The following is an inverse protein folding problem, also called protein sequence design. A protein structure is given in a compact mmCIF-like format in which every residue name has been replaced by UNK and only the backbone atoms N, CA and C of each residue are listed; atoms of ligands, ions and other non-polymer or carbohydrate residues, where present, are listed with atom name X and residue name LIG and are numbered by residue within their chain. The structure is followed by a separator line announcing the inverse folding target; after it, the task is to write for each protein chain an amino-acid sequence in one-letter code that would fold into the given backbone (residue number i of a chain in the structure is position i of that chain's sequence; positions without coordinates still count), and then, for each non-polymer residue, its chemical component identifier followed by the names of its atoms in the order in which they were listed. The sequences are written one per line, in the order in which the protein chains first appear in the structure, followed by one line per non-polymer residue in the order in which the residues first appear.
data_IF_704762111417
#
_entry.id   IF_704762111417
#
_cell.length_a   1.000
_cell.length_b   1.000
_cell.length_c   1.000
_cell.angle_alpha   90.00
_cell.angle_beta   90.00
_cell.angle_gamma   90.00
#
_symmetry.space_group_name_H-M   'P 1'
#
loop_
_entity.id
_entity.type
_entity.pdbx_description
1 polymer ?
#
# COMPACT_ATOMS: atom_id res chain seq x y z
N UNK A 1 8.92 -32.62 49.72
CA UNK A 1 8.24 -31.91 48.91
C UNK A 1 9.75 -31.60 47.50
N UNK A 2 9.20 -31.70 46.61
CA UNK A 2 9.88 -31.45 45.64
C UNK A 2 10.06 -30.18 45.03
N UNK A 3 11.41 -29.22 44.75
CA UNK A 3 10.87 -27.80 44.57
C UNK A 3 10.90 -27.80 43.49
N UNK A 4 10.70 -26.91 42.36
CA UNK A 4 10.37 -26.91 41.31
C UNK A 4 11.78 -26.39 40.44
N UNK A 5 11.86 -26.77 39.75
CA UNK A 5 13.54 -26.70 38.76
C UNK A 5 13.14 -24.99 38.35
N UNK A 6 14.04 -24.31 38.29
CA UNK A 6 13.59 -22.68 37.47
C UNK A 6 14.24 -23.15 36.20
N UNK A 7 13.30 -22.60 35.24
CA UNK A 7 13.94 -22.39 33.61
C UNK A 7 15.05 -21.59 33.38
N UNK A 8 16.01 -22.04 32.84
CA UNK A 8 16.94 -20.86 31.89
C UNK A 8 16.30 -19.76 31.30
N UNK A 9 16.89 -18.77 31.57
CA UNK A 9 16.35 -17.45 30.83
C UNK A 9 17.06 -17.51 29.58
N UNK A 10 15.45 -17.17 28.97
CA UNK A 10 15.66 -17.05 27.16
C UNK A 10 16.87 -16.43 26.89
N UNK A 11 17.76 -16.26 25.67
CA UNK A 11 18.88 -15.47 25.01
C UNK A 11 17.96 -14.30 24.79
N UNK A 12 18.84 -13.18 24.99
CA UNK A 12 18.11 -11.85 24.78
C UNK A 12 18.88 -11.89 23.32
N UNK A 13 18.03 -11.58 22.39
CA UNK A 13 18.57 -11.29 20.47
C UNK A 13 19.50 -10.04 20.83
N UNK A 14 20.75 -10.55 20.62
CA UNK A 14 21.65 -9.45 20.29
C UNK A 14 20.75 -8.29 19.21
N UNK A 15 21.11 -7.08 19.45
CA UNK A 15 21.08 -6.23 18.25
C UNK A 15 22.48 -6.70 17.55
N UNK A 16 22.12 -6.45 15.77
CA UNK A 16 23.12 -6.65 15.22
C UNK A 16 23.65 -5.23 15.26
N UNK A 17 25.33 -5.58 14.97
CA UNK A 17 26.19 -4.43 14.80
C UNK A 17 25.95 -3.22 14.05
N UNK A 18 26.14 -2.17 14.06
CA UNK A 18 25.94 -1.28 12.62
C UNK A 18 26.95 -1.45 11.86
N UNK A 19 26.84 -2.39 10.32
CA UNK A 19 27.68 -1.86 9.49
C UNK A 19 27.05 -0.51 8.76
N UNK A 20 28.55 -0.44 7.90
CA UNK A 20 28.48 0.70 7.66
C UNK A 20 28.40 1.44 6.56
N UNK A 21 27.82 2.42 6.10
CA UNK A 21 26.70 3.09 5.02
C UNK A 21 27.64 3.17 3.71
N UNK A 22 27.01 2.40 2.56
CA UNK A 22 27.34 3.08 1.00
C UNK A 22 26.41 2.49 0.58
N UNK A 23 25.18 3.14 -0.11
CA UNK A 23 23.99 3.48 -0.72
C UNK A 23 22.25 3.75 0.07
N UNK A 24 21.46 4.50 -0.58
CA UNK A 24 20.12 5.06 -0.40
C UNK A 24 19.07 3.51 -0.09
N UNK A 25 19.31 2.13 -1.00
CA UNK A 25 18.16 1.51 -0.90
C UNK A 25 18.87 0.42 0.81
N UNK A 26 20.00 0.43 0.57
CA UNK A 26 20.71 -0.02 1.76
C UNK A 26 19.70 0.60 3.42
N UNK A 27 20.20 1.79 3.03
CA UNK A 27 19.89 2.58 3.91
C UNK A 27 18.10 2.86 4.73
N UNK A 28 17.23 2.38 3.53
CA UNK A 28 16.27 2.16 3.65
C UNK A 28 15.43 0.96 4.24
N UNK A 29 16.27 0.02 3.98
CA UNK A 29 16.24 -1.54 4.55
C UNK A 29 16.38 -1.27 5.83
N UNK A 30 17.62 -0.83 6.50
CA UNK A 30 18.25 -0.80 7.75
C UNK A 30 17.35 -0.25 8.56
N UNK A 31 16.46 0.70 7.89
CA UNK A 31 15.16 1.40 9.05
C UNK A 31 13.84 0.30 9.26
N UNK A 32 13.60 0.22 8.05
CA UNK A 32 12.43 -1.30 8.12
C UNK A 32 12.68 -1.92 9.05
N UNK A 33 14.26 -2.51 8.81
CA UNK A 33 14.75 -3.93 10.22
C UNK A 33 14.60 -3.23 11.58
N UNK A 34 15.09 -2.05 11.79
CA UNK A 34 15.03 -1.23 13.00
C UNK A 34 13.26 -0.73 13.40
N UNK A 35 12.64 -0.34 12.64
CA UNK A 35 11.62 -0.61 12.73
C UNK A 35 10.49 -1.36 12.93
N UNK A 36 11.10 -3.32 12.67
CA UNK A 36 10.09 -3.71 12.93
C UNK A 36 8.65 -4.92 11.77
N UNK A 37 9.60 -3.36 10.74
CA UNK A 37 8.18 -3.84 9.11
C UNK A 37 8.42 -4.84 8.70
N UNK A 38 7.69 -5.62 8.38
CA UNK A 38 7.63 -6.73 6.96
C UNK A 38 7.88 -6.12 5.92
N UNK A 39 9.15 -6.69 5.16
CA UNK A 39 8.58 -6.44 3.53
C UNK A 39 8.23 -7.16 3.11
N UNK A 40 7.17 -7.05 2.03
CA UNK A 40 6.36 -7.62 1.03
C UNK A 40 7.46 -7.89 0.41
N UNK A 41 7.53 -9.16 -0.71
CA UNK A 41 8.53 -9.56 -1.84
C UNK A 41 7.58 -8.90 -3.07
N UNK A 42 7.65 -7.91 -4.32
CA UNK A 42 6.62 -7.75 -4.89
C UNK A 42 7.20 -8.06 -6.03
N UNK A 43 7.10 -8.68 -7.12
CA UNK A 43 7.34 -8.89 -8.82
C UNK A 43 7.59 -7.36 -9.21
N UNK A 44 8.72 -7.55 -10.29
CA UNK A 44 8.88 -6.50 -11.08
C UNK A 44 7.79 -6.59 -11.77
N UNK A 45 7.33 -5.28 -12.87
CA UNK A 45 6.53 -4.62 -13.88
C UNK A 45 4.86 -5.43 -12.98
N UNK A 46 4.53 -5.83 -11.92
CA UNK A 46 3.25 -5.99 -11.44
C UNK A 46 2.67 -5.33 -10.77
N UNK A 47 2.00 -4.36 -11.58
CA UNK A 47 1.11 -2.95 -10.92
C UNK A 47 -0.06 -4.14 -10.34
N UNK A 48 -0.40 -4.83 -11.16
CA UNK A 48 -1.94 -5.94 -11.31
C UNK A 48 -1.76 -6.55 -9.85
N UNK A 49 -0.75 -6.38 -9.04
CA UNK A 49 -0.39 -7.23 -7.57
C UNK A 49 -0.09 -5.71 -6.61
N UNK A 50 -0.52 -4.61 -6.91
CA UNK A 50 -0.35 -3.98 -5.94
C UNK A 50 -1.39 -3.18 -5.73
N UNK A 51 -2.20 -3.45 -4.42
CA UNK A 51 -3.26 -3.04 -4.07
C UNK A 51 -3.87 -1.29 -4.26
N UNK A 52 -3.06 -0.29 -4.12
CA UNK A 52 -2.94 0.88 -4.47
C UNK A 52 -3.44 1.32 -5.89
N UNK A 53 -3.18 0.58 -6.62
CA UNK A 53 -3.11 0.92 -7.66
C UNK A 53 -4.96 0.98 -8.09
N UNK A 54 -5.32 0.28 -8.03
CA UNK A 54 -6.96 0.51 -8.12
C UNK A 54 -7.71 1.29 -7.20
N UNK A 55 -6.90 1.85 -5.70
CA UNK A 55 -7.63 2.88 -4.69
C UNK A 55 -6.81 4.09 -5.67
N UNK A 56 -5.93 4.27 -6.92
CA UNK A 56 -5.41 5.29 -7.38
C UNK A 56 -6.65 5.56 -9.00
N UNK A 57 -6.77 3.99 -9.02
CA UNK A 57 -8.06 3.90 -10.27
C UNK A 57 -9.55 4.76 -9.60
N UNK A 58 -9.81 4.34 -8.38
CA UNK A 58 -10.75 5.32 -7.60
C UNK A 58 -10.85 7.05 -7.78
N UNK A 59 -9.51 7.30 -7.48
CA UNK A 59 -8.79 8.70 -7.42
C UNK A 59 -9.36 9.42 -8.47
N UNK A 60 -8.68 8.78 -9.27
CA UNK A 60 -8.45 9.38 -10.98
C UNK A 60 -10.16 9.74 -11.74
N UNK A 61 -10.47 8.65 -11.54
CA UNK A 61 -12.24 8.56 -11.65
C UNK A 61 -12.87 9.61 -10.99
N UNK A 62 -12.99 9.66 -10.06
CA UNK A 62 -13.81 10.67 -9.16
C UNK A 62 -13.36 12.41 -9.07
N UNK A 63 -11.80 11.90 -9.49
CA UNK A 63 -11.42 13.47 -9.40
C UNK A 63 -11.23 14.09 -11.16
N UNK A 64 -11.48 13.49 -12.08
CA UNK A 64 -12.14 13.62 -13.33
C UNK A 64 -13.28 14.14 -13.42
N UNK A 65 -14.20 13.18 -12.60
CA UNK A 65 -15.57 13.55 -12.74
C UNK A 65 -16.24 15.04 -11.93
N UNK A 66 -15.66 15.61 -10.66
CA UNK A 66 -15.09 16.00 -10.08
C UNK A 66 -15.22 17.36 -10.81
N UNK A 67 -13.87 17.24 -11.97
CA UNK A 67 -13.57 18.55 -12.92
C UNK A 67 -14.36 18.74 -14.05
N UNK A 68 -14.85 17.44 -14.36
CA UNK A 68 -15.90 17.94 -15.41
C UNK A 68 -17.33 18.32 -15.43
N UNK A 69 -17.47 17.87 -14.21
CA UNK A 69 -18.76 18.26 -14.00
C UNK A 69 -18.95 17.91 -12.83
N UNK A 70 -18.92 19.72 -11.61
CA UNK A 70 -18.62 19.87 -10.52
C UNK A 70 -20.45 19.80 -10.14
N UNK A 71 -20.34 19.11 -8.95
CA UNK A 71 -22.10 19.15 -8.35
C UNK A 71 -22.54 20.75 -8.20
N UNK A 72 -24.20 20.98 -8.01
CA UNK A 72 -24.52 22.44 -6.94
C UNK A 72 -23.98 22.21 -5.60
N UNK A 73 -22.88 23.78 -5.88
CA UNK A 73 -22.43 24.36 -4.66
C UNK A 73 -21.33 24.08 -4.81
N UNK A 74 -20.30 23.14 -5.62
CA UNK A 74 -18.98 22.92 -5.70
C UNK A 74 -18.88 23.86 -6.79
N UNK A 75 -17.34 24.47 -6.52
CA UNK A 75 -16.16 25.67 -7.51
C UNK A 75 -15.89 24.74 -8.86
N UNK A 76 -16.36 25.49 -9.97
CA UNK A 76 -15.57 24.97 -11.30
C UNK A 76 -14.46 25.35 -10.82
N UNK A 77 -13.71 24.38 -11.51
CA UNK A 77 -12.42 23.70 -11.78
C UNK A 77 -11.65 24.89 -12.08
N UNK A 78 -10.46 25.97 -11.94
CA UNK A 78 -9.68 27.03 -11.96
C UNK A 78 -8.57 26.82 -12.83
N UNK A 79 -8.04 25.69 -13.24
CA UNK A 79 -7.08 25.66 -14.42
C UNK A 79 -5.47 25.61 -12.90
N UNK A 80 -5.83 26.01 -12.07
CA UNK A 80 -4.79 26.06 -11.06
C UNK A 80 -4.30 24.41 -10.52
N UNK A 81 -2.90 24.37 -9.73
CA UNK A 81 -2.38 23.25 -9.45
C UNK A 81 -2.96 23.45 -7.89
N UNK A 82 -2.60 24.66 -7.19
CA UNK A 82 -3.85 24.82 -5.94
C UNK A 82 -5.06 24.30 -5.74
N UNK A 83 -6.13 24.54 -6.85
CA UNK A 83 -7.47 23.85 -6.63
C UNK A 83 -7.27 22.46 -7.20
N UNK A 84 -6.94 21.78 -7.91
CA UNK A 84 -6.16 20.63 -7.91
C UNK A 84 -5.54 19.65 -7.23
N UNK A 85 -5.52 20.22 -6.21
CA UNK A 85 -4.58 19.93 -4.95
C UNK A 85 -5.68 19.34 -4.19
N UNK A 86 -6.63 20.42 -4.17
CA UNK A 86 -7.72 20.71 -3.01
C UNK A 86 -8.74 20.02 -3.45
N UNK A 87 -9.19 19.68 -5.28
CA UNK A 87 -9.98 18.56 -5.60
C UNK A 87 -9.52 17.35 -5.08
N UNK A 88 -8.35 16.77 -4.95
CA UNK A 88 -7.78 15.52 -4.95
C UNK A 88 -8.03 14.94 -3.48
N UNK A 89 -7.83 16.20 -2.03
CA UNK A 89 -7.46 15.87 -1.10
C UNK A 89 -9.37 15.80 -0.99
N UNK A 90 -10.69 16.22 -1.35
CA UNK A 90 -11.57 15.96 -1.00
C UNK A 90 -11.75 14.60 -1.25
N UNK A 91 -11.83 14.31 -2.89
CA UNK A 91 -11.86 13.12 -3.07
C UNK A 91 -11.43 12.27 -2.74
N UNK A 92 -9.88 11.66 -2.25
CA UNK A 92 -9.20 11.14 -1.59
C UNK A 92 -10.27 10.66 -0.27
N UNK A 93 -10.48 12.05 0.48
CA UNK A 93 -11.40 11.98 1.87
C UNK A 93 -12.40 11.04 1.28
N UNK A 94 -12.81 11.35 0.58
CA UNK A 94 -14.43 10.52 0.46
C UNK A 94 -13.92 9.05 -0.35
N UNK A 95 -12.70 7.93 -0.33
CA UNK A 95 -12.63 7.16 -0.51
C UNK A 95 -13.08 6.22 0.72
N UNK A 96 -13.92 6.00 0.90
CA UNK A 96 -14.10 4.62 2.13
C UNK A 96 -13.08 3.59 2.62
N UNK A 97 -12.92 3.14 3.94
CA UNK A 97 -12.08 2.36 4.28
C UNK A 97 -12.58 0.99 3.90
N UNK A 98 -14.48 0.64 3.21
CA UNK A 98 -14.47 -0.45 2.57
C UNK A 98 -14.31 -0.57 1.07
N UNK A 99 -14.28 0.67 0.59
CA UNK A 99 -13.21 0.45 -0.87
C UNK A 99 -12.33 0.37 -0.65
N UNK A 100 -11.62 0.33 0.33
CA UNK A 100 -9.97 -0.03 0.54
C UNK A 100 -10.12 -1.55 1.05
N UNK A 101 -10.32 -1.82 1.68
CA UNK A 101 -10.76 -3.10 2.53
C UNK A 101 -10.88 -4.13 0.79
N UNK A 102 -11.87 -3.84 -0.16
CA UNK A 102 -12.45 -4.58 -1.21
C UNK A 102 -10.91 -4.68 -2.31
N UNK A 103 -10.33 -3.90 -2.44
CA UNK A 103 -9.05 -3.82 -2.90
C UNK A 103 -8.14 -4.59 -2.50
N UNK A 104 -7.53 -4.48 -0.92
CA UNK A 104 -6.70 -5.74 -0.60
C UNK A 104 -7.57 -7.09 -0.52
N UNK A 105 -8.55 -7.63 -0.11
CA UNK A 105 -9.52 -8.75 -0.04
C UNK A 105 -9.18 -9.29 -1.06
N UNK A 106 -9.40 -8.72 -2.45
CA UNK A 106 -8.79 -9.08 -3.92
C UNK A 106 -7.72 -9.91 -3.88
N UNK A 107 -6.58 -9.42 -3.34
CA UNK A 107 -5.30 -9.69 -3.43
C UNK A 107 -4.81 -11.33 -3.35
N UNK A 108 -5.27 -11.96 -2.38
CA UNK A 108 -5.33 -13.60 -2.95
C UNK A 108 -5.26 -13.99 -4.02
N UNK A 109 -7.03 -13.79 -4.51
CA UNK A 109 -7.27 -14.26 -5.69
C UNK A 109 -6.61 -14.12 -6.84
N UNK A 110 -5.91 -12.56 -6.80
CA UNK A 110 -5.15 -12.28 -7.73
C UNK A 110 -4.01 -12.86 -8.19
N UNK A 111 -3.21 -13.13 -7.05
CA UNK A 111 -1.64 -14.07 -6.68
C UNK A 111 -2.20 -15.53 -7.21
N UNK A 112 -3.39 -15.91 -6.95
CA UNK A 112 -3.99 -16.74 -7.58
C UNK A 112 -4.13 -16.99 -9.04
N UNK A 113 -4.55 -16.35 -9.63
CA UNK A 113 -4.86 -15.92 -11.06
C UNK A 113 -3.65 -16.28 -11.47
N UNK A 114 -2.57 -15.11 -11.31
CA UNK A 114 -1.43 -14.73 -11.82
C UNK A 114 -0.41 -16.39 -11.95
N UNK A 115 -0.73 -17.13 -10.58
CA UNK A 115 0.52 -18.84 -10.44
C UNK A 115 -0.79 -19.66 -11.94
N UNK A 116 -1.41 -19.41 -12.49
CA UNK A 116 -2.75 -20.27 -13.31
C UNK A 116 -2.62 -19.87 -14.57
N UNK A 117 -1.79 -18.39 -14.80
CA UNK A 117 -2.18 -17.80 -15.98
C UNK A 117 -0.34 -17.46 -16.60
N UNK A 118 0.35 -18.18 -16.19
CA UNK A 118 2.10 -18.24 -16.38
C UNK A 118 2.41 -16.84 -16.03
N UNK A 119 2.06 -15.96 -15.38
CA UNK A 119 2.46 -14.64 -15.65
C UNK A 119 2.01 -13.58 -16.01
N UNK A 120 0.58 -13.96 -16.79
CA UNK A 120 -0.04 -13.13 -17.55
C UNK A 120 -0.57 -11.74 -16.72
N UNK A 121 -1.21 -10.64 -17.38
CA UNK A 121 -1.66 -9.48 -16.83
C UNK A 121 -2.87 -10.20 -16.07
N UNK A 122 -3.43 -9.63 -15.24
CA UNK A 122 -4.70 -9.90 -14.25
C UNK A 122 -5.51 -8.46 -14.56
N UNK A 123 -6.98 -8.90 -15.28
CA UNK A 123 -7.66 -7.88 -14.83
C UNK A 123 -8.82 -8.28 -14.54
N UNK A 124 -9.73 -7.30 -13.84
CA UNK A 124 -10.95 -7.39 -12.56
C UNK A 124 -12.25 -5.92 -12.84
N UNK A 125 -13.03 -6.34 -12.90
CA UNK A 125 -14.31 -5.10 -12.89
C UNK A 125 -13.57 -4.53 -11.67
N UNK A 126 -12.79 -4.09 -11.06
CA UNK A 126 -12.46 -2.84 -9.74
C UNK A 126 -11.14 -2.65 -10.16
N UNK A 127 -10.68 -2.77 -11.31
CA UNK A 127 -9.06 -2.54 -11.68
C UNK A 127 -8.82 -1.99 -13.04
#
# INVERSE_FOLDING_TARGET
MLKPLKQPPKPRRSKPPPLEVQGSGHYIMQQYYASNIAVILHPGQSPDLNPIEGIWLILKQRAKRRIQYPKDGQKAWDGTKTHLKEILQEVWASITLEQIRDRIVEMPERCSELSVNGGGKIRSATW
#
